data_IF_314717939027
#
_entry.id   IF_314717939027
#
_cell.length_a   1.000
_cell.length_b   1.000
_cell.length_c   1.000
_cell.angle_alpha   90.00
_cell.angle_beta   90.00
_cell.angle_gamma   90.00
#
_symmetry.space_group_name_H-M   'P 1'
#
loop_
_entity.id
_entity.type
_entity.pdbx_description
1 polymer ?
#
# COMPACT_ATOMS: atom_id res chain seq x y z
N UNK A 1 10.58 -1.85 -2.24
CA UNK A 1 9.75 -3.19 -2.25
C UNK A 1 10.05 -3.80 -2.98
N UNK A 2 11.05 -4.11 -3.43
CA UNK A 2 11.29 -3.99 -5.30
C UNK A 2 10.72 -5.38 -5.67
N UNK A 3 10.44 -6.55 -4.83
CA UNK A 3 9.86 -7.61 -4.87
C UNK A 3 8.47 -8.32 -5.02
N UNK A 4 7.93 -7.08 -4.59
CA UNK A 4 6.25 -7.14 -4.45
C UNK A 4 5.90 -7.04 -5.50
N UNK A 5 4.91 -8.13 -5.75
CA UNK A 5 3.91 -7.54 -7.05
C UNK A 5 3.22 -6.13 -6.31
N UNK A 6 2.61 -5.71 -7.63
CA UNK A 6 1.79 -4.60 -7.45
C UNK A 6 0.12 -5.19 -6.56
N UNK A 7 0.36 -5.77 -6.57
CA UNK A 7 -1.75 -6.46 -5.84
C UNK A 7 -0.87 -7.00 -4.83
N UNK A 8 0.05 -7.62 -4.53
CA UNK A 8 0.92 -7.75 -3.07
C UNK A 8 0.99 -6.40 -2.44
N UNK A 9 1.70 -5.59 -2.71
CA UNK A 9 1.88 -4.19 -2.08
C UNK A 9 0.84 -3.43 -1.79
N UNK A 10 -0.33 -3.52 -2.54
CA UNK A 10 -1.90 -2.88 -1.93
C UNK A 10 -2.56 -3.74 -1.46
N UNK A 11 -2.70 -4.80 -1.11
CA UNK A 11 -3.10 -5.99 -0.58
C UNK A 11 -2.30 -6.31 0.81
N UNK A 12 -1.06 -5.69 0.95
CA UNK A 12 -0.32 -5.35 2.18
C UNK A 12 -0.75 -4.72 2.95
N UNK A 13 -0.74 -3.08 2.13
CA UNK A 13 -1.41 -1.91 2.33
C UNK A 13 -2.81 -1.78 3.33
N UNK A 14 -3.53 -2.40 2.66
CA UNK A 14 -4.94 -2.96 3.04
C UNK A 14 -5.24 -3.65 4.81
N UNK A 15 -4.34 -4.67 4.67
CA UNK A 15 -4.03 -5.51 5.84
C UNK A 15 -3.38 -5.02 6.77
N UNK A 16 -2.34 -3.45 6.61
CA UNK A 16 -1.91 -3.25 7.52
C UNK A 16 -2.71 -1.97 8.47
N UNK A 17 -3.38 -1.61 7.34
CA UNK A 17 -4.45 -0.34 7.79
C UNK A 17 -5.56 -0.90 9.06
N UNK A 18 -6.10 -2.31 8.17
CA UNK A 18 -7.16 -3.37 9.34
C UNK A 18 -6.76 -3.63 10.59
N UNK A 19 -5.43 -3.73 10.59
CA UNK A 19 -4.70 -4.36 11.69
C UNK A 19 -4.36 -3.11 12.72
N UNK A 20 -4.49 -2.15 12.34
CA UNK A 20 -3.92 -0.73 12.41
C UNK A 20 -2.33 -0.64 13.12
N UNK A 21 -1.60 -1.74 12.24
CA UNK A 21 0.02 -1.05 12.23
C UNK A 21 0.09 0.13 12.31
N UNK A 22 1.66 -0.07 12.77
CA UNK A 22 2.62 1.54 13.14
C UNK A 22 2.30 2.47 11.87
N UNK A 23 1.75 4.12 12.02
CA UNK A 23 2.08 4.78 11.21
C UNK A 23 2.90 5.09 9.85
N UNK A 24 4.19 4.90 10.47
CA UNK A 24 5.49 4.48 9.69
C UNK A 24 5.38 3.44 8.81
N UNK A 25 4.73 2.36 8.96
CA UNK A 25 5.11 1.67 8.40
C UNK A 25 3.97 1.44 7.31
N UNK A 26 2.96 2.32 7.58
CA UNK A 26 2.00 2.74 6.87
C UNK A 26 2.14 3.41 5.67
N UNK A 27 3.26 4.66 5.94
CA UNK A 27 3.67 5.40 5.54
C UNK A 27 4.84 4.89 4.18
N UNK A 28 5.77 3.90 4.67
CA UNK A 28 6.41 3.20 3.83
C UNK A 28 6.02 2.34 2.74
N UNK A 29 4.38 1.89 2.82
CA UNK A 29 3.66 1.67 1.84
C UNK A 29 2.83 2.14 0.50
N UNK A 30 2.57 3.69 1.57
CA UNK A 30 2.10 4.78 0.81
C UNK A 30 3.34 5.12 -0.14
N UNK A 31 4.39 5.23 0.25
CA UNK A 31 5.71 5.81 -0.35
C UNK A 31 6.13 5.01 -1.85
N UNK A 32 5.92 3.58 -1.52
CA UNK A 32 5.99 3.07 -2.63
C UNK A 32 5.00 2.72 -3.27
N UNK A 33 3.37 3.29 -3.01
CA UNK A 33 2.82 2.89 -3.90
C UNK A 33 2.61 3.90 -4.77
N UNK A 34 3.20 5.48 -4.69
CA UNK A 34 3.24 6.61 -4.99
C UNK A 34 4.47 6.41 -6.23
N UNK A 35 5.40 6.21 -5.70
CA UNK A 35 6.24 5.75 -6.38
C UNK A 35 6.52 4.76 -7.48
N UNK A 36 5.22 3.50 -7.51
CA UNK A 36 4.88 2.99 -8.80
C UNK A 36 3.77 3.21 -9.48
N UNK A 37 3.46 4.78 -9.38
CA UNK A 37 2.03 5.23 -10.20
C UNK A 37 0.52 4.26 -9.65
N UNK A 38 0.51 3.32 -8.55
CA UNK A 38 -0.37 2.10 -8.37
C UNK A 38 -1.81 2.89 -7.32
N UNK A 39 -1.75 4.66 -7.33
CA UNK A 39 -2.46 5.14 -6.50
C UNK A 39 -3.70 5.27 -6.97
N UNK A 40 -4.00 4.89 -8.32
CA UNK A 40 -5.46 4.75 -9.27
C UNK A 40 -6.04 3.52 -8.70
N UNK A 41 -5.01 2.63 -8.76
CA UNK A 41 -5.50 1.18 -8.25
C UNK A 41 -5.45 0.44 -6.76
N UNK A 42 -5.63 2.03 -6.16
CA UNK A 42 -5.98 2.16 -4.79
C UNK A 42 -7.11 2.58 -4.41
N UNK A 43 -7.70 3.36 -5.64
CA UNK A 43 -9.08 4.16 -5.65
C UNK A 43 -10.34 3.00 -6.01
N UNK A 44 -9.95 1.90 -5.32
CA UNK A 44 -11.39 1.34 -5.55
C UNK A 44 -12.15 1.76 -3.68
N UNK A 45 -12.57 2.35 -3.36
CA UNK A 45 -13.92 2.47 -2.38
C UNK A 45 -14.31 3.81 -2.86
N UNK A 46 -15.26 4.33 -4.36
CA UNK A 46 -16.65 5.25 -4.47
C UNK A 46 -17.71 4.48 -4.46
#
# INVERSE_FOLDING_TARGET
>A
MDHLSDQALINTYHHARRLQLSEDFLRLLEEEIYVRALSSLHSEAG
#
